data_IF_229227552646
#
_entry.id   IF_229227552646
#
_cell.length_a   1.000
_cell.length_b   1.000
_cell.length_c   1.000
_cell.angle_alpha   90.00
_cell.angle_beta   90.00
_cell.angle_gamma   90.00
#
_symmetry.space_group_name_H-M   'P 1'
#
loop_
_entity.id
_entity.type
_entity.pdbx_description
1 polymer ?
#
# COMPACT_ATOMS: atom_id res chain seq x y z
N UNK A 1 -75.73 54.84 -29.15
CA UNK A 1 -74.84 53.94 -28.40
C UNK A 1 -74.98 53.28 -27.78
N UNK A 2 -74.66 52.29 -28.13
CA UNK A 2 -74.34 50.99 -27.42
C UNK A 2 -73.36 49.76 -27.23
N UNK A 3 -71.91 50.52 -27.04
CA UNK A 3 -70.66 49.65 -26.75
C UNK A 3 -71.19 48.63 -26.35
N UNK A 4 -70.99 47.53 -26.97
CA UNK A 4 -71.70 46.24 -26.04
C UNK A 4 -71.02 45.00 -26.27
N UNK A 5 -70.27 44.75 -24.74
CA UNK A 5 -69.81 42.82 -24.83
C UNK A 5 -68.88 42.34 -25.37
N UNK A 6 -67.87 42.56 -26.67
CA UNK A 6 -67.18 42.33 -27.47
C UNK A 6 -65.80 41.89 -26.39
N UNK A 7 -65.22 43.40 -26.01
CA UNK A 7 -64.14 43.06 -25.36
C UNK A 7 -64.16 42.24 -23.71
N UNK A 8 -65.59 42.31 -23.04
CA UNK A 8 -65.21 41.59 -21.69
C UNK A 8 -65.40 39.80 -22.41
N UNK A 9 -65.84 39.51 -23.38
CA UNK A 9 -65.95 38.03 -24.58
C UNK A 9 -63.99 37.87 -24.47
N UNK A 10 -63.88 38.70 -25.28
CA UNK A 10 -62.37 38.32 -25.28
C UNK A 10 -61.52 38.46 -24.22
N UNK A 11 -61.78 39.12 -23.12
CA UNK A 11 -60.99 39.15 -21.86
C UNK A 11 -61.40 37.83 -21.16
N UNK A 12 -62.57 37.33 -21.00
CA UNK A 12 -62.81 36.16 -20.62
C UNK A 12 -61.92 34.97 -21.04
N UNK A 13 -62.15 34.95 -22.30
CA UNK A 13 -61.01 34.03 -23.38
C UNK A 13 -59.94 33.92 -23.44
N UNK A 14 -58.98 35.17 -23.22
CA UNK A 14 -57.59 35.19 -22.73
C UNK A 14 -57.59 34.94 -21.12
N UNK A 15 -58.37 34.77 -20.71
CA UNK A 15 -58.14 34.57 -19.01
C UNK A 15 -58.30 32.65 -18.68
N UNK A 16 -58.66 32.09 -19.97
CA UNK A 16 -58.52 30.57 -19.80
C UNK A 16 -57.81 29.87 -20.54
N UNK A 17 -57.00 30.65 -21.56
CA UNK A 17 -56.50 29.96 -22.01
C UNK A 17 -54.63 30.37 -21.65
N UNK A 18 -54.48 30.60 -20.49
CA UNK A 18 -53.32 31.17 -19.89
C UNK A 18 -52.52 30.22 -18.97
N UNK A 19 -53.67 29.24 -18.80
CA UNK A 19 -53.25 28.01 -17.34
C UNK A 19 -53.22 26.45 -18.82
N UNK A 20 -52.30 26.66 -19.27
CA UNK A 20 -51.70 25.08 -20.18
C UNK A 20 -50.28 24.83 -19.82
N UNK A 21 -50.13 23.79 -19.08
CA UNK A 21 -49.28 23.52 -18.38
C UNK A 21 -49.96 22.82 -16.97
N UNK A 22 -50.49 22.03 -16.43
CA UNK A 22 -49.84 21.09 -15.70
C UNK A 22 -48.50 21.31 -15.58
N UNK A 23 -47.86 20.94 -14.52
CA UNK A 23 -46.31 21.48 -14.51
C UNK A 23 -46.07 19.62 -14.47
N UNK A 24 -45.16 19.23 -15.47
CA UNK A 24 -44.94 18.23 -15.62
C UNK A 24 -44.38 17.34 -14.46
N UNK A 25 -44.58 16.74 -13.34
CA UNK A 25 -44.23 15.90 -11.95
C UNK A 25 -42.89 15.76 -12.79
N UNK A 26 -41.63 16.46 -12.85
CA UNK A 26 -40.66 15.65 -13.33
C UNK A 26 -39.99 14.46 -12.27
N UNK A 27 -40.43 13.10 -13.53
CA UNK A 27 -39.94 12.31 -12.55
C UNK A 27 -38.81 12.14 -11.36
N UNK A 28 -38.31 12.40 -10.78
CA UNK A 28 -37.70 12.71 -9.25
C UNK A 28 -37.34 11.22 -9.06
N UNK A 29 -38.19 10.06 -9.21
CA UNK A 29 -37.73 8.93 -9.31
C UNK A 29 -36.52 8.02 -9.62
N UNK A 30 -36.09 8.22 -10.90
CA UNK A 30 -35.39 7.96 -11.69
C UNK A 30 -34.13 8.52 -11.37
N UNK A 31 -34.03 9.92 -11.26
CA UNK A 31 -32.06 10.46 -10.98
C UNK A 31 -32.35 10.21 -9.10
N UNK A 32 -33.13 9.87 -8.16
CA UNK A 32 -33.32 9.59 -6.89
C UNK A 32 -32.33 8.08 -7.12
N UNK A 33 -32.86 7.15 -7.52
CA UNK A 33 -32.79 5.58 -7.81
C UNK A 33 -31.47 5.76 -8.73
N UNK A 34 -31.04 6.22 -9.30
CA UNK A 34 -29.34 6.67 -10.40
C UNK A 34 -28.11 7.51 -9.20
N UNK A 35 -28.62 7.81 -8.48
CA UNK A 35 -27.67 8.89 -7.27
C UNK A 35 -27.94 7.65 -6.10
N UNK A 36 -28.85 6.74 -5.89
CA UNK A 36 -28.84 5.80 -4.97
C UNK A 36 -28.05 4.63 -5.56
N UNK A 37 -27.66 4.25 -6.84
CA UNK A 37 -26.93 2.81 -7.45
C UNK A 37 -25.52 3.73 -7.48
N UNK A 38 -25.22 5.21 -7.96
CA UNK A 38 -24.33 5.59 -7.57
C UNK A 38 -23.37 5.84 -6.01
N UNK A 39 -24.42 6.18 -5.32
CA UNK A 39 -23.80 6.08 -3.90
C UNK A 39 -23.10 4.96 -3.68
N UNK A 40 -24.11 3.87 -4.04
CA UNK A 40 -24.13 2.25 -3.00
C UNK A 40 -22.56 2.09 -3.84
N UNK A 41 -22.38 2.29 -5.34
CA UNK A 41 -21.34 1.68 -6.27
C UNK A 41 -19.96 2.09 -5.56
N UNK A 42 -19.90 3.78 -5.25
CA UNK A 42 -18.84 4.10 -5.06
C UNK A 42 -18.79 3.96 -3.54
N UNK A 43 -19.16 3.31 -2.28
CA UNK A 43 -19.48 2.75 -1.33
C UNK A 43 -18.60 1.81 -1.31
N UNK A 44 -19.69 0.69 -2.07
CA UNK A 44 -18.85 -0.90 -3.11
C UNK A 44 -17.78 -0.72 -3.38
N UNK A 45 -16.82 0.57 -3.32
CA UNK A 45 -15.42 0.61 -4.14
C UNK A 45 -14.42 0.73 -3.41
N UNK A 46 -15.23 1.82 -2.35
CA UNK A 46 -13.91 2.18 -1.31
C UNK A 46 -13.98 0.89 -0.11
N UNK A 47 -14.94 0.50 0.08
CA UNK A 47 -15.50 -1.22 1.02
C UNK A 47 -14.21 -2.08 0.00
N UNK A 48 -14.26 -1.99 -0.78
CA UNK A 48 -13.66 -3.10 -1.77
C UNK A 48 -12.09 -2.87 -1.46
N UNK A 49 -11.58 -2.12 -1.74
CA UNK A 49 -10.29 -1.34 -1.73
C UNK A 49 -9.42 -1.45 -0.58
N UNK A 50 -10.75 -1.15 0.83
CA UNK A 50 -9.73 -1.10 2.07
C UNK A 50 -10.04 -2.69 2.35
N UNK A 51 -11.17 -3.34 1.50
CA UNK A 51 -10.85 -5.06 2.11
C UNK A 51 -9.98 -5.81 1.37
N UNK A 52 -9.37 -5.64 0.03
CA UNK A 52 -8.13 -6.19 -0.83
C UNK A 52 -6.93 -5.86 0.10
N UNK A 53 -6.52 -4.86 0.79
CA UNK A 53 -5.53 -4.54 1.67
C UNK A 53 -5.43 -5.90 2.55
N UNK A 54 -6.48 -6.45 3.03
CA UNK A 54 -6.92 -7.05 4.09
C UNK A 54 -7.10 -8.72 3.81
N UNK A 55 -7.15 -8.90 1.72
CA UNK A 55 -6.90 -9.69 1.34
C UNK A 55 -5.03 -10.55 1.03
N UNK A 56 -4.49 -9.17 0.21
CA UNK A 56 -3.27 -9.40 0.36
C UNK A 56 -2.18 -9.73 1.55
N UNK A 57 -2.43 -10.36 2.35
CA UNK A 57 -1.65 -10.65 3.92
C UNK A 57 -1.12 -12.31 3.30
N UNK A 58 0.39 -12.52 4.08
CA UNK A 58 0.77 -13.88 4.06
C UNK A 58 0.05 -14.92 4.62
N UNK A 59 -0.44 -15.94 4.62
CA UNK A 59 -0.92 -16.89 5.02
C UNK A 59 0.13 -17.82 5.47
N UNK A 60 -0.33 -19.25 5.99
CA UNK A 60 0.60 -20.18 6.45
C UNK A 60 0.73 -21.12 4.84
N UNK A 61 2.18 -21.36 4.85
CA UNK A 61 1.91 -21.96 3.15
C UNK A 61 2.53 -20.81 2.27
N UNK A 62 2.36 -19.87 2.65
CA UNK A 62 3.07 -18.53 1.54
C UNK A 62 4.15 -18.65 2.20
N UNK A 63 5.16 -18.02 0.84
CA UNK A 63 6.24 -17.89 0.87
C UNK A 63 6.81 -16.74 0.39
N UNK A 64 6.68 -15.67 0.86
CA UNK A 64 7.33 -14.18 0.41
C UNK A 64 8.88 -13.44 0.60
N UNK A 65 9.78 -12.98 0.15
CA UNK A 65 10.42 -11.97 -0.25
C UNK A 65 10.32 -10.55 -0.07
N UNK A 66 10.97 -10.00 0.96
CA UNK A 66 10.65 -8.47 0.76
C UNK A 66 12.11 -7.94 0.97
N UNK A 67 12.56 -7.15 0.44
CA UNK A 67 14.38 -6.27 0.39
C UNK A 67 14.50 -5.02 1.68
N UNK A 68 15.10 -5.41 2.32
CA UNK A 68 14.69 -4.06 3.27
C UNK A 68 16.39 -3.49 3.25
N UNK A 69 16.49 -1.93 3.66
CA UNK A 69 17.57 -1.12 4.31
C UNK A 69 17.58 -0.48 5.09
N UNK A 70 18.55 -0.53 5.92
CA UNK A 70 18.47 0.83 7.12
C UNK A 70 19.06 1.88 6.42
N UNK A 71 18.33 3.48 6.27
CA UNK A 71 19.50 4.33 6.24
C UNK A 71 19.63 5.30 7.40
N UNK A 72 20.65 5.78 8.11
CA UNK A 72 20.51 6.80 9.05
C UNK A 72 21.00 8.01 8.76
N UNK A 73 20.72 9.30 8.09
CA UNK A 73 21.03 10.56 7.88
C UNK A 73 22.29 10.42 6.44
N UNK A 74 23.35 9.69 6.54
CA UNK A 74 24.28 9.35 5.42
C UNK A 74 24.89 8.62 5.25
N UNK A 75 24.38 7.37 6.41
CA UNK A 75 25.64 6.15 6.72
C UNK A 75 24.44 5.28 6.11
N UNK A 76 24.43 3.92 5.54
CA UNK A 76 23.99 2.85 5.72
C UNK A 76 24.01 1.71 6.75
N UNK A 77 23.03 1.07 7.40
CA UNK A 77 23.55 0.14 8.68
C UNK A 77 23.97 -0.63 8.17
N UNK A 78 24.45 -2.11 8.47
CA UNK A 78 24.50 -3.20 8.23
C UNK A 78 23.02 -4.29 8.29
N UNK A 79 23.46 -5.53 7.39
CA UNK A 79 22.42 -6.48 7.54
C UNK A 79 21.91 -7.35 9.18
N UNK A 80 20.63 -7.33 9.27
CA UNK A 80 20.71 -8.03 10.43
C UNK A 80 21.27 -9.34 10.05
N UNK A 81 21.96 -9.87 11.48
CA UNK A 81 22.36 -11.45 10.86
C UNK A 81 21.76 -12.49 11.73
N UNK A 82 21.01 -12.36 12.53
CA UNK A 82 20.42 -12.95 13.48
C UNK A 82 19.18 -13.63 12.62
N UNK A 83 19.04 -15.31 12.32
CA UNK A 83 18.09 -15.33 11.44
C UNK A 83 17.13 -16.48 12.63
N UNK A 84 17.20 -16.02 13.71
CA UNK A 84 16.49 -16.60 14.54
C UNK A 84 14.41 -16.31 14.01
N UNK A 85 13.68 -17.79 13.93
CA UNK A 85 12.81 -17.74 13.21
C UNK A 85 11.37 -18.41 13.98
N UNK A 86 11.17 -17.55 15.24
CA UNK A 86 10.28 -18.37 15.84
C UNK A 86 8.55 -18.84 15.23
N UNK A 87 8.02 -17.92 14.20
CA UNK A 87 6.94 -17.91 13.30
C UNK A 87 6.76 -17.98 12.02
N UNK A 88 8.25 -18.09 11.33
CA UNK A 88 8.18 -18.00 10.04
C UNK A 88 8.40 -16.13 9.21
N UNK A 89 9.34 -15.89 9.69
CA UNK A 89 9.09 -13.95 9.47
C UNK A 89 11.25 -13.80 10.31
N UNK A 90 11.53 -13.78 9.16
CA UNK A 90 13.07 -13.77 9.23
C UNK A 90 14.00 -13.31 8.42
N UNK A 91 15.47 -13.31 8.67
CA UNK A 91 16.54 -13.23 7.70
C UNK A 91 17.60 -13.90 7.71
N UNK A 92 18.33 -14.25 6.71
CA UNK A 92 19.60 -14.82 6.36
C UNK A 92 20.86 -13.96 6.60
N UNK A 93 21.09 -12.81 6.54
CA UNK A 93 22.01 -11.57 6.51
C UNK A 93 22.24 -11.46 5.22
N UNK A 94 21.29 -11.38 4.03
CA UNK A 94 21.01 -11.19 2.49
C UNK A 94 20.21 -9.85 2.64
N UNK A 95 19.78 -9.47 3.45
CA UNK A 95 19.32 -8.55 3.06
C UNK A 95 17.62 -8.02 2.61
N UNK A 96 16.94 -9.38 2.95
CA UNK A 96 15.86 -10.14 2.76
C UNK A 96 14.81 -10.40 4.22
N UNK A 97 13.56 -9.75 4.17
CA UNK A 97 12.70 -10.64 4.86
C UNK A 97 12.50 -11.31 4.07
N UNK A 98 12.52 -12.72 4.83
CA UNK A 98 11.61 -13.75 3.97
C UNK A 98 10.59 -14.30 5.20
N UNK A 99 9.21 -14.40 4.52
CA UNK A 99 8.43 -14.47 5.38
C UNK A 99 7.44 -15.45 4.78
N UNK A 100 7.34 -16.67 5.27
CA UNK A 100 6.83 -17.87 5.17
C UNK A 100 6.43 -18.37 6.61
N UNK A 101 5.29 -17.78 6.88
CA UNK A 101 4.43 -17.77 8.10
C UNK A 101 3.87 -19.56 8.66
N UNK A 102 4.39 -19.97 9.86
CA UNK A 102 3.93 -21.07 10.62
C UNK A 102 2.77 -21.18 10.81
N UNK A 103 2.51 -20.29 11.19
CA UNK A 103 1.09 -19.85 12.61
C UNK A 103 0.42 -19.08 12.52
N UNK A 104 -0.88 -18.61 13.46
CA UNK A 104 -1.55 -17.56 13.23
C UNK A 104 -0.87 -16.18 13.85
N UNK A 105 0.16 -16.53 14.56
CA UNK A 105 1.22 -15.02 15.10
C UNK A 105 1.70 -14.49 14.08
N UNK A 106 2.49 -15.21 13.11
CA UNK A 106 3.23 -14.15 12.03
C UNK A 106 2.55 -14.15 10.64
N UNK A 107 0.78 -14.53 10.54
CA UNK A 107 0.21 -14.51 9.11
C UNK A 107 -1.13 -13.49 9.38
N UNK A 108 -1.30 -13.54 7.86
CA UNK A 108 -2.57 -12.21 7.80
C UNK A 108 -2.36 -10.59 8.53
N UNK A 109 -2.81 -9.94 9.40
CA UNK A 109 -2.71 -8.39 9.99
C UNK A 109 -1.37 -9.00 11.36
N UNK A 110 -0.82 -10.10 11.26
CA UNK A 110 0.09 -10.12 12.45
C UNK A 110 1.51 -10.42 11.85
N UNK A 111 1.79 -10.12 10.10
CA UNK A 111 2.47 -10.77 8.99
C UNK A 111 2.97 -8.76 9.09
N UNK A 112 3.61 -8.80 10.16
CA UNK A 112 4.19 -6.97 9.88
C UNK A 112 5.76 -6.88 10.54
N UNK A 113 6.11 -5.69 10.44
CA UNK A 113 7.64 -5.37 10.68
C UNK A 113 7.65 -5.55 12.38
N UNK A 114 6.51 -5.60 13.18
CA UNK A 114 7.16 -5.52 14.72
C UNK A 114 7.18 -7.01 14.54
N UNK A 115 6.61 -8.17 14.16
CA UNK A 115 6.76 -9.65 14.00
C UNK A 115 8.32 -9.81 13.83
N UNK A 116 8.63 -8.86 12.60
CA UNK A 116 9.52 -9.33 11.93
C UNK A 116 11.36 -8.80 13.17
N UNK A 117 10.83 -7.39 13.33
CA UNK A 117 11.80 -6.92 14.14
C UNK A 117 11.76 -8.07 15.56
N UNK A 118 10.90 -8.17 16.35
CA UNK A 118 10.82 -9.11 17.46
C UNK A 118 11.85 -10.44 16.77
N UNK A 119 11.49 -11.13 15.98
CA UNK A 119 11.90 -12.02 15.75
C UNK A 119 13.20 -12.64 16.30
N UNK A 120 14.00 -11.56 16.16
CA UNK A 120 15.31 -11.41 17.05
C UNK A 120 16.09 -10.49 17.70
N UNK A 121 14.74 -10.55 18.73
CA UNK A 121 15.15 -9.46 19.51
C UNK A 121 14.99 -8.33 19.60
N UNK A 122 14.97 -7.39 18.49
CA UNK A 122 14.81 -6.47 18.12
C UNK A 122 13.71 -5.68 18.64
N UNK A 123 13.41 -4.36 18.09
CA UNK A 123 11.88 -3.99 17.72
C UNK A 123 11.96 -2.59 17.21
N UNK A 124 10.67 -2.15 16.67
CA UNK A 124 10.53 -0.90 15.86
C UNK A 124 9.46 -0.44 16.36
N UNK A 125 9.41 1.10 16.75
CA UNK A 125 8.08 1.60 16.69
C UNK A 125 8.32 3.19 16.02
N UNK A 126 7.37 4.02 16.39
CA UNK A 126 7.11 5.46 15.44
C UNK A 126 7.98 6.03 15.19
N UNK A 127 9.18 6.21 16.44
CA UNK A 127 10.16 6.76 16.59
C UNK A 127 11.51 6.59 17.16
N UNK A 128 11.22 4.82 17.28
CA UNK A 128 12.66 4.16 17.21
C UNK A 128 13.16 3.09 16.57
N UNK A 129 14.50 2.07 16.54
CA UNK A 129 14.82 1.20 15.74
C UNK A 129 15.44 -0.26 16.64
N UNK A 130 15.35 -1.12 17.05
CA UNK A 130 16.08 -1.57 17.93
C UNK A 130 16.98 -2.87 17.05
N UNK A 131 18.11 -2.94 16.82
CA UNK A 131 18.61 -3.67 15.94
C UNK A 131 19.64 -4.84 16.65
N UNK A 132 19.35 -6.08 16.08
CA UNK A 132 20.15 -7.65 16.42
C UNK A 132 21.27 -7.44 16.75
N UNK A 133 22.12 -6.22 17.01
CA UNK A 133 23.46 -5.63 17.78
C UNK A 133 23.04 -5.32 18.91
N UNK A 134 21.88 -4.98 19.22
CA UNK A 134 21.65 -4.37 20.26
C UNK A 134 21.06 -2.62 20.57
N UNK A 135 21.76 -2.09 19.53
CA UNK A 135 22.14 -0.72 18.76
C UNK A 135 20.27 -0.22 18.62
N UNK A 136 20.53 1.06 19.48
CA UNK A 136 19.19 1.65 19.49
C UNK A 136 18.92 2.89 18.68
N UNK A 137 18.50 3.16 17.38
CA UNK A 137 18.29 4.47 16.35
C UNK A 137 17.06 4.98 17.22
N UNK A 138 17.35 6.53 17.47
CA UNK A 138 16.26 7.10 18.02
C UNK A 138 15.84 8.34 17.05
N UNK A 139 14.99 8.56 16.87
CA UNK A 139 14.49 10.08 15.78
C UNK A 139 15.27 11.11 17.12
N UNK A 140 15.49 12.56 16.17
CA UNK A 140 15.60 13.64 17.09
C UNK A 140 17.43 13.58 17.22
N UNK A 141 18.10 12.94 16.42
CA UNK A 141 20.15 12.81 16.44
C UNK A 141 19.78 13.86 15.43
N UNK A 142 20.96 14.38 15.45
CA UNK A 142 21.27 15.43 14.37
C UNK A 142 21.73 15.52 13.14
N UNK A 143 21.15 15.40 12.06
CA UNK A 143 21.48 14.95 10.61
C UNK A 143 21.41 16.41 10.25
N UNK A 144 22.94 16.58 9.45
CA UNK A 144 23.20 18.58 8.77
C UNK A 144 22.67 18.96 9.43
N UNK A 145 22.31 19.37 10.73
CA UNK A 145 21.69 20.25 11.62
C UNK A 145 20.43 20.43 12.02
N UNK A 146 19.99 19.47 11.43
CA UNK A 146 18.21 19.11 11.70
C UNK A 146 17.59 18.03 12.45
N UNK A 147 17.10 17.38 13.23
CA UNK A 147 16.30 16.15 13.80
C UNK A 147 16.30 15.25 12.79
N UNK A 148 16.28 13.87 12.93
CA UNK A 148 15.97 12.97 11.97
C UNK A 148 14.10 12.78 12.69
N UNK A 149 13.52 12.16 11.93
CA UNK A 149 12.19 11.70 12.48
C UNK A 149 12.76 10.24 11.39
N UNK A 150 11.97 8.68 11.69
CA UNK A 150 11.54 7.71 11.38
C UNK A 150 11.11 7.84 10.12
N UNK A 151 10.97 6.86 9.09
CA UNK A 151 10.28 7.15 7.36
C UNK A 151 10.19 5.60 7.44
N UNK A 152 9.69 5.03 6.94
CA UNK A 152 9.23 4.02 6.07
C UNK A 152 8.87 4.02 4.60
N UNK A 153 9.90 4.08 3.24
CA UNK A 153 9.65 4.04 2.04
C UNK A 153 8.98 2.40 1.69
N UNK A 154 8.01 2.48 1.32
CA UNK A 154 7.46 1.17 0.47
C UNK A 154 7.98 1.25 -0.73
N UNK A 155 8.99 0.85 -1.84
CA UNK A 155 9.03 0.63 -3.20
C UNK A 155 8.25 -0.11 -4.00
N UNK A 156 7.90 -0.20 -5.23
CA UNK A 156 7.73 -0.90 -6.10
C UNK A 156 8.99 -1.88 -6.76
N UNK A 157 9.04 -2.57 -5.97
CA UNK A 157 10.47 -3.70 -6.84
C UNK A 157 10.33 -3.79 -8.08
N UNK A 158 9.36 -3.73 -8.88
CA UNK A 158 9.05 -4.30 -10.05
C UNK A 158 8.82 -2.87 -11.02
N UNK A 159 8.55 -1.76 -10.57
CA UNK A 159 8.53 -0.59 -10.85
C UNK A 159 9.25 0.60 -9.98
N UNK A 160 10.94 0.27 -10.85
CA UNK A 160 11.68 1.57 -9.79
C UNK A 160 11.99 2.84 -9.88
N UNK A 161 10.66 3.01 -10.91
CA UNK A 161 10.37 5.17 -10.93
C UNK A 161 9.22 4.90 -10.48
N UNK A 162 8.61 4.49 -9.80
CA UNK A 162 7.22 4.62 -9.45
C UNK A 162 7.68 5.42 -7.86
N UNK A 163 7.18 6.58 -7.56
CA UNK A 163 7.66 7.22 -6.10
C UNK A 163 7.01 6.07 -5.25
N UNK A 164 7.93 6.58 -3.99
CA UNK A 164 7.57 4.94 -2.74
C UNK A 164 6.52 5.95 -1.85
N UNK A 165 5.49 4.63 -1.68
CA UNK A 165 4.73 4.92 -0.46
C UNK A 165 5.76 5.31 1.17
N UNK A 166 5.66 6.71 1.47
CA UNK A 166 6.14 7.17 2.60
C UNK A 166 5.68 6.92 3.88
N UNK A 167 5.62 6.07 5.27
CA UNK A 167 4.95 5.86 6.03
C UNK A 167 5.78 6.12 7.22
N UNK A 168 5.09 6.84 8.14
CA UNK A 168 5.68 7.90 9.43
C UNK A 168 5.34 7.24 10.76
N UNK A 169 3.84 6.49 10.64
CA UNK A 169 3.00 5.82 11.81
C UNK A 169 2.55 4.69 11.44
N UNK A 170 2.00 3.79 12.74
CA UNK A 170 1.74 3.14 12.91
C UNK A 170 3.02 1.82 12.53
N UNK A 171 4.36 2.28 12.60
CA UNK A 171 5.59 1.74 12.19
C UNK A 171 5.91 -0.20 12.23
N UNK A 172 5.14 -0.11 13.25
CA UNK A 172 5.48 -1.43 13.74
C UNK A 172 4.26 -2.72 13.32
N UNK A 173 3.22 -1.94 12.68
CA UNK A 173 2.31 -2.60 11.80
C UNK A 173 2.06 -2.64 10.45
N UNK A 174 2.93 -2.03 9.83
CA UNK A 174 3.38 -2.25 8.33
C UNK A 174 3.47 -3.58 8.00
N UNK A 175 2.76 -3.90 7.27
CA UNK A 175 2.02 -4.89 6.51
C UNK A 175 2.68 -5.53 5.63
N UNK A 176 2.88 -6.47 5.07
CA UNK A 176 3.48 -6.85 4.00
C UNK A 176 2.38 -7.15 2.77
N UNK A 177 2.44 -6.93 1.48
CA UNK A 177 0.97 -6.44 0.54
C UNK A 177 1.09 -7.42 -0.59
N UNK A 178 2.65 -7.95 -0.61
CA UNK A 178 3.07 -8.97 -1.93
C UNK A 178 4.28 -9.26 -1.82
N UNK A 179 4.65 -10.24 -2.66
CA UNK A 179 5.69 -10.56 -2.66
C UNK A 179 6.74 -9.84 -3.61
N UNK A 180 7.93 -9.63 -3.27
CA UNK A 180 8.95 -8.90 -3.68
C UNK A 180 8.54 -7.33 -3.30
N UNK A 181 8.33 -7.06 -2.57
CA UNK A 181 8.15 -5.45 -1.81
C UNK A 181 9.63 -5.16 -1.88
N UNK A 182 10.14 -4.03 -1.59
CA UNK A 182 10.93 -3.32 -1.02
C UNK A 182 11.03 -1.99 -0.20
N UNK A 183 11.80 -1.73 1.09
CA UNK A 183 11.50 -1.22 2.49
C UNK A 183 13.10 -0.02 2.64
N UNK A 184 13.37 0.86 2.63
CA UNK A 184 13.57 1.65 2.96
C UNK A 184 13.36 2.19 4.53
N UNK A 185 14.01 1.72 5.82
CA UNK A 185 13.38 2.33 7.27
C UNK A 185 14.61 3.66 7.43
N UNK A 186 14.34 4.70 7.26
CA UNK A 186 15.34 5.89 7.49
C UNK A 186 14.46 6.87 8.70
N UNK A 187 15.93 7.01 9.16
CA UNK A 187 16.06 8.44 10.18
C UNK A 187 16.94 8.95 8.95
N UNK A 188 15.76 9.99 8.91
CA UNK A 188 16.40 11.52 7.69
C UNK A 188 15.12 12.73 8.35
N UNK A 189 15.84 13.80 8.00
CA UNK A 189 15.24 15.58 8.30
C UNK A 189 13.55 15.07 7.82
N UNK A 190 13.16 16.12 8.27
CA UNK A 190 10.89 15.52 8.25
C UNK A 190 11.20 16.35 6.63
N UNK A 191 11.77 16.84 5.81
CA UNK A 191 11.58 17.56 4.60
C UNK A 191 12.32 16.65 3.56
N UNK A 192 13.17 15.43 4.13
CA UNK A 192 14.07 14.69 3.22
C UNK A 192 13.25 13.17 3.32
N UNK A 193 13.01 12.52 1.94
CA UNK A 193 11.95 11.20 1.55
C UNK A 193 13.84 10.51 1.36
N UNK A 194 13.25 9.50 2.38
CA UNK A 194 14.07 7.82 2.39
C UNK A 194 14.55 7.95 0.97
N UNK A 195 16.01 7.49 1.09
CA UNK A 195 16.50 6.64 -0.34
C UNK A 195 16.20 5.39 -0.79
N UNK A 196 16.44 5.30 -2.06
CA UNK A 196 15.99 3.85 -2.64
C UNK A 196 17.32 2.73 -2.05
N UNK A 197 16.69 1.53 -1.87
CA UNK A 197 17.39 0.54 -1.31
C UNK A 197 18.94 0.60 -2.45
N UNK A 198 19.85 0.36 -1.67
CA UNK A 198 21.19 -0.38 -2.25
C UNK A 198 20.76 -1.52 -3.69
N UNK A 199 21.54 -1.20 -4.65
CA UNK A 199 21.26 -1.95 -5.93
C UNK A 199 21.36 -3.46 -5.65
N UNK A 200 22.26 -3.88 -4.63
CA UNK A 200 22.52 -5.08 -4.23
C UNK A 200 21.38 -6.13 -3.62
N UNK A 201 20.33 -4.96 -3.22
CA UNK A 201 18.98 -5.29 -2.30
C UNK A 201 17.93 -6.14 -3.26
N UNK A 202 17.95 -5.04 -4.44
CA UNK A 202 17.26 -5.41 -5.33
C UNK A 202 17.97 -6.91 -6.34
N UNK A 203 19.18 -7.11 -6.63
CA UNK A 203 19.87 -8.11 -7.21
C UNK A 203 19.48 -9.22 -6.47
N UNK A 204 19.32 -9.53 -5.19
CA UNK A 204 19.15 -10.53 -3.86
C UNK A 204 17.69 -10.73 -4.40
N UNK A 205 16.75 -9.62 -4.27
CA UNK A 205 15.21 -9.80 -4.21
C UNK A 205 14.97 -10.58 -5.81
N UNK A 206 15.76 -10.14 -6.75
CA UNK A 206 15.29 -11.13 -8.23
C UNK A 206 15.97 -12.34 -7.90
N UNK A 207 16.82 -12.75 -7.50
CA UNK A 207 17.40 -14.29 -7.19
C UNK A 207 16.54 -15.09 -6.93
N UNK A 208 15.28 -14.92 -6.04
CA UNK A 208 14.62 -15.44 -4.88
C UNK A 208 12.97 -15.21 -5.61
N UNK A 209 13.14 -14.82 -6.83
CA UNK A 209 12.04 -14.16 -7.34
C UNK A 209 11.42 -15.62 -8.30
N UNK A 210 10.22 -16.35 -7.93
CA UNK A 210 10.15 -17.64 -8.64
C UNK A 210 9.37 -17.65 -9.97
N UNK A 211 9.24 -16.49 -10.63
CA UNK A 211 9.71 -16.63 -12.17
C UNK A 211 10.83 -16.57 -12.36
N UNK A 212 12.11 -15.96 -11.96
CA UNK A 212 13.36 -15.86 -12.66
C UNK A 212 13.43 -17.70 -12.23
N UNK A 213 13.71 -18.11 -11.40
CA UNK A 213 13.82 -19.67 -11.24
C UNK A 213 13.30 -20.28 -12.08
N UNK A 214 12.01 -20.29 -12.28
CA UNK A 214 11.34 -20.95 -13.51
C UNK A 214 11.63 -21.07 -14.97
N UNK A 215 12.31 -19.71 -15.08
CA UNK A 215 12.74 -19.32 -17.01
C UNK A 215 13.85 -20.07 -17.13
N UNK A 216 15.19 -20.34 -16.11
CA UNK A 216 16.31 -20.97 -15.92
C UNK A 216 16.08 -22.97 -16.46
N UNK A 217 14.89 -23.61 -16.07
CA UNK A 217 14.31 -24.74 -16.47
C UNK A 217 14.09 -24.48 -17.57
N UNK A 218 13.33 -23.65 -18.37
CA UNK A 218 13.20 -23.69 -20.00
C UNK A 218 14.58 -23.68 -20.86
N UNK A 219 15.28 -23.60 -20.46
CA UNK A 219 17.02 -23.08 -21.41
C UNK A 219 17.70 -24.92 -21.25
N UNK A 220 17.28 -25.77 -20.11
CA UNK A 220 18.61 -26.94 -20.46
C UNK A 220 18.08 -27.70 -21.62
N UNK A 221 18.50 -27.29 -22.83
CA UNK A 221 19.00 -27.98 -24.12
C UNK A 221 19.54 -29.21 -23.65
N UNK A 222 18.99 -30.22 -23.79
CA UNK A 222 19.39 -31.69 -23.48
C UNK A 222 20.27 -31.78 -25.12
N UNK A 223 21.83 -31.38 -24.62
CA UNK A 223 22.20 -31.87 -25.44
C UNK A 223 23.21 -33.50 -25.16
N UNK A 224 22.20 -34.35 -25.75
CA UNK A 224 23.00 -35.90 -25.66
C UNK A 224 23.88 -35.73 -26.46
N UNK A 225 25.20 -35.98 -26.05
CA UNK A 225 26.06 -36.21 -27.11
C UNK A 225 26.56 -37.64 -27.27
N UNK A 226 25.70 -38.25 -28.22
CA UNK A 226 26.34 -39.64 -28.59
C UNK A 226 27.59 -39.72 -29.31
N UNK A 227 28.21 -40.95 -28.64
CA UNK A 227 29.72 -41.06 -29.10
C UNK A 227 29.61 -42.30 -30.28
#
# INVERSE_FOLDING_TARGET
MARGESGKKVARAARVGGTSGSGERRPIGYPIALTFVLVLGLLLVVWSRNSREATSAPRVGDHWHSAYDIYVCEDWRGKIVNEADPNGIHTHGDGLMHIHPFNSEASGKKADFGEFFGSYGGSINDSSLQLDTGEVISEGEDCNGQPTVLKVARFDAQDRDREPEIITEEIANIRYLKNLEAFTIAFVPEDVDPPALRPERYTFLETVDPRAIQSDNLNVVTTTSEG
#
